data_IF_064045156211
#
_entry.id   IF_064045156211
#
_cell.length_a   1.000
_cell.length_b   1.000
_cell.length_c   1.000
_cell.angle_alpha   90.00
_cell.angle_beta   90.00
_cell.angle_gamma   90.00
#
_symmetry.space_group_name_H-M   'P 1'
#
loop_
_entity.id
_entity.type
_entity.pdbx_description
1 polymer ?
#
# COMPACT_ATOMS: atom_id res chain seq x y z
N UNK A 1 -23.14 16.64 17.43
CA UNK A 1 -22.91 15.73 17.72
C UNK A 1 -22.85 14.62 17.08
N UNK A 2 -22.31 13.68 17.48
CA UNK A 2 -21.39 12.41 17.16
C UNK A 2 -22.20 11.64 15.97
N UNK A 3 -21.99 11.38 14.44
CA UNK A 3 -22.85 10.80 13.96
C UNK A 3 -23.43 9.38 13.68
N UNK A 4 -24.29 8.77 13.94
CA UNK A 4 -24.54 7.35 14.12
C UNK A 4 -24.92 6.75 12.84
N UNK A 5 -24.55 6.96 11.72
CA UNK A 5 -24.40 6.75 10.18
C UNK A 5 -23.17 6.66 10.11
N UNK A 6 -22.27 6.53 10.69
CA UNK A 6 -20.74 6.43 10.31
C UNK A 6 -20.19 4.96 11.51
N UNK A 7 -19.24 4.34 10.54
CA UNK A 7 -18.49 3.17 12.21
C UNK A 7 -16.83 2.89 10.96
N UNK A 8 -16.22 2.72 12.01
CA UNK A 8 -14.78 2.31 11.98
C UNK A 8 -14.23 0.98 11.66
N UNK A 9 -13.63 0.13 10.99
CA UNK A 9 -12.86 -0.59 10.46
C UNK A 9 -11.66 -0.42 11.38
N UNK A 10 -11.20 -1.24 11.66
CA UNK A 10 -9.48 -0.71 12.07
C UNK A 10 -9.17 -2.33 11.93
N UNK A 11 -8.03 -2.43 11.15
CA UNK A 11 -7.57 -4.04 11.19
C UNK A 11 -5.84 -3.57 11.42
N UNK A 12 -5.50 -4.44 11.99
CA UNK A 12 -4.15 -4.99 12.14
C UNK A 12 -3.63 -6.23 12.78
N UNK A 13 -2.63 -6.28 13.15
CA UNK A 13 -1.85 -7.58 13.48
C UNK A 13 -0.68 -7.25 14.16
N UNK A 14 -0.55 -7.07 15.69
CA UNK A 14 1.10 -7.18 16.58
C UNK A 14 1.57 -5.70 16.18
N UNK A 15 0.61 -4.70 16.25
CA UNK A 15 0.82 -3.42 16.58
C UNK A 15 1.10 -3.07 17.65
N UNK A 16 1.00 -3.38 19.09
CA UNK A 16 1.16 -2.86 20.13
C UNK A 16 0.27 -1.96 20.85
N UNK A 17 1.53 -0.80 21.12
CA UNK A 17 1.45 1.10 21.28
C UNK A 17 0.36 1.55 20.42
N UNK A 18 1.07 1.06 18.81
CA UNK A 18 0.43 1.87 17.93
C UNK A 18 -1.02 1.39 17.84
N UNK A 19 -1.50 0.12 17.94
CA UNK A 19 -3.35 0.07 17.82
C UNK A 19 -3.52 0.66 18.92
N UNK A 20 -3.46 0.79 20.40
CA UNK A 20 -3.36 1.36 21.36
C UNK A 20 -3.73 2.92 20.80
N UNK A 21 -3.15 3.49 20.19
CA UNK A 21 -3.21 5.36 19.79
C UNK A 21 -4.18 5.11 18.43
N UNK A 22 -4.11 4.25 17.40
CA UNK A 22 -5.18 3.57 16.48
C UNK A 22 -6.58 3.44 17.12
N UNK A 23 -7.24 2.87 18.00
CA UNK A 23 -8.30 2.55 18.83
C UNK A 23 -8.51 4.61 19.70
N UNK A 24 -7.97 5.08 20.47
CA UNK A 24 -8.21 5.76 21.21
C UNK A 24 -8.38 7.10 20.39
N UNK A 25 -8.21 7.27 18.45
CA UNK A 25 -8.47 7.97 18.12
C UNK A 25 -9.65 7.58 17.56
N UNK A 26 -10.51 6.38 17.40
CA UNK A 26 -11.47 6.33 17.53
C UNK A 26 -12.81 6.26 18.46
N UNK A 27 -12.34 6.49 19.73
CA UNK A 27 -12.96 6.89 20.49
C UNK A 27 -13.78 7.92 20.58
N UNK A 28 -16.01 7.10 21.05
CA UNK A 28 -16.57 8.26 20.57
C UNK A 28 -17.37 7.36 19.08
N UNK A 29 -16.93 6.93 18.58
CA UNK A 29 -17.19 6.15 16.97
C UNK A 29 -17.59 4.76 17.13
N UNK A 30 -18.87 4.08 16.39
CA UNK A 30 -18.83 2.55 16.65
C UNK A 30 -17.67 2.26 15.75
N UNK A 31 -16.67 1.28 16.44
CA UNK A 31 -15.63 0.73 15.81
C UNK A 31 -15.55 -0.49 16.40
N UNK A 32 -15.16 -1.40 15.03
CA UNK A 32 -14.47 -3.00 15.17
C UNK A 32 -12.82 -3.06 15.15
N UNK A 33 -12.07 -3.66 16.22
CA UNK A 33 -10.88 -4.48 15.82
C UNK A 33 -11.08 -5.32 14.70
N UNK A 34 -10.27 -5.78 13.74
CA UNK A 34 -10.17 -7.22 13.10
C UNK A 34 -8.79 -7.57 13.58
N UNK A 35 -8.52 -8.56 13.66
CA UNK A 35 -7.09 -9.53 14.54
C UNK A 35 -6.57 -10.01 13.80
N UNK A 36 -5.60 -9.85 12.73
CA UNK A 36 -4.88 -10.89 11.52
C UNK A 36 -3.89 -12.03 12.36
N UNK A 37 -4.12 -12.35 13.72
CA UNK A 37 -3.60 -13.54 14.06
C UNK A 37 -2.16 -12.50 14.73
N UNK A 38 -2.59 -11.78 16.12
CA UNK A 38 -1.71 -11.14 16.79
C UNK A 38 -1.04 -12.14 17.65
N UNK A 39 -0.30 -12.05 18.14
CA UNK A 39 0.87 -12.89 19.42
C UNK A 39 1.26 -12.34 19.86
N UNK A 40 1.23 -10.79 20.34
CA UNK A 40 1.32 -10.01 21.19
C UNK A 40 -0.02 -9.37 22.04
N UNK A 41 -0.14 -8.44 22.87
CA UNK A 41 -1.35 -8.29 23.67
C UNK A 41 -2.33 -7.31 22.84
N UNK A 42 -2.13 -7.23 21.46
CA UNK A 42 -3.16 -6.81 20.85
C UNK A 42 -4.64 -6.90 20.89
N UNK A 43 -5.18 -7.92 20.68
CA UNK A 43 -6.74 -8.34 21.16
C UNK A 43 -6.77 -8.12 22.42
N UNK A 44 -6.29 -8.37 23.27
CA UNK A 44 -6.63 -8.24 25.04
C UNK A 44 -6.80 -6.59 25.07
N UNK A 45 -5.45 -5.80 24.70
CA UNK A 45 -5.21 -4.45 24.68
C UNK A 45 -6.94 -3.70 24.23
N UNK A 46 -7.33 -4.09 22.91
CA UNK A 46 -8.30 -3.90 22.64
C UNK A 46 -10.25 -3.84 23.10
N UNK A 47 -9.68 -5.26 23.55
CA UNK A 47 -11.10 -5.66 24.49
C UNK A 47 -11.05 -4.31 26.17
N UNK A 48 -9.66 -4.54 26.52
CA UNK A 48 -9.83 -3.61 27.42
C UNK A 48 -10.46 -1.99 27.43
N UNK A 49 -9.80 -1.98 26.39
CA UNK A 49 -10.86 -0.53 25.96
C UNK A 49 -11.99 -0.88 25.37
N UNK A 50 -12.96 -1.33 25.22
CA UNK A 50 -14.26 -2.08 25.05
C UNK A 50 -14.38 -1.89 23.58
N UNK A 51 -13.62 -2.33 22.62
CA UNK A 51 -13.89 -2.46 21.44
C UNK A 51 -13.93 -3.94 20.76
N UNK A 52 -15.28 -4.19 20.18
CA UNK A 52 -15.14 -5.10 19.70
C UNK A 52 -14.10 -6.03 19.10
N UNK A 53 -13.41 -7.17 19.10
CA UNK A 53 -13.14 -7.76 18.20
C UNK A 53 -13.01 -8.90 17.57
N UNK A 54 -12.62 -8.98 16.47
CA UNK A 54 -13.02 -10.10 15.29
C UNK A 54 -11.42 -10.64 15.22
N UNK A 55 -11.31 -12.02 15.67
CA UNK A 55 -10.06 -12.88 15.58
C UNK A 55 -10.17 -13.37 13.89
N UNK A 56 -9.15 -13.24 13.06
CA UNK A 56 -9.49 -14.32 11.89
C UNK A 56 -8.74 -15.45 11.69
N UNK A 57 -9.49 -16.52 11.40
CA UNK A 57 -9.05 -17.85 11.29
C UNK A 57 -7.54 -17.80 10.54
N UNK A 58 -6.67 -18.37 10.99
CA UNK A 58 -5.51 -18.92 10.59
C UNK A 58 -5.64 -19.86 9.23
N UNK A 59 -7.03 -20.34 9.21
CA UNK A 59 -7.15 -21.43 8.53
C UNK A 59 -7.19 -21.12 6.44
N UNK A 60 -7.63 -19.81 6.48
CA UNK A 60 -7.49 -19.25 4.79
C UNK A 60 -6.33 -17.83 5.08
N UNK A 61 -5.55 -18.30 6.02
CA UNK A 61 -4.32 -17.21 5.66
C UNK A 61 -4.70 -16.29 6.34
N UNK A 62 -3.53 -15.05 6.42
CA UNK A 62 -4.43 -14.07 6.98
C UNK A 62 -3.64 -12.83 5.42
N UNK A 63 -4.74 -11.65 5.31
CA UNK A 63 -4.64 -10.75 4.38
C UNK A 63 -5.23 -9.69 5.13
N UNK A 64 -4.53 -8.46 4.92
CA UNK A 64 -5.59 -7.06 4.70
C UNK A 64 -6.75 -6.82 4.35
N UNK A 65 -7.32 -7.52 3.30
CA UNK A 65 -8.54 -7.81 2.57
C UNK A 65 -9.59 -8.40 2.79
N UNK A 66 -9.36 -9.40 3.73
CA UNK A 66 -9.88 -10.61 4.25
C UNK A 66 -10.37 -9.52 6.04
N UNK A 67 -9.74 -8.64 6.18
CA UNK A 67 -9.90 -8.17 7.67
C UNK A 67 -10.81 -6.99 7.42
N UNK A 68 -9.94 -6.43 6.26
CA UNK A 68 -11.43 -5.46 5.97
C UNK A 68 -12.71 -5.77 5.92
N UNK A 69 -12.61 -6.74 5.00
CA UNK A 69 -13.85 -7.53 4.49
C UNK A 69 -14.86 -7.77 5.92
N UNK A 70 -13.85 -8.74 6.71
CA UNK A 70 -15.01 -8.96 7.96
C UNK A 70 -15.29 -8.27 9.24
N UNK A 71 -14.89 -7.16 9.02
CA UNK A 71 -15.25 -5.70 9.62
C UNK A 71 -16.18 -4.87 9.13
N UNK A 72 -16.32 -4.99 7.58
CA UNK A 72 -17.80 -4.45 6.76
C UNK A 72 -18.49 -5.33 7.10
N UNK A 73 -18.57 -6.64 6.47
CA UNK A 73 -19.43 -7.59 7.56
C UNK A 73 -20.46 -7.37 8.02
N UNK A 74 -19.55 -7.41 9.36
CA UNK A 74 -20.28 -7.27 11.14
C UNK A 74 -20.95 -5.93 10.73
N UNK A 75 -20.33 -4.72 10.47
CA UNK A 75 -21.08 -3.36 10.69
C UNK A 75 -22.30 -3.39 9.53
N UNK A 76 -22.08 -3.56 8.36
CA UNK A 76 -22.76 -3.48 7.63
C UNK A 76 -24.18 -4.32 7.60
N UNK A 77 -24.70 -5.47 8.81
CA UNK A 77 -25.52 -6.27 9.62
C UNK A 77 -26.41 -4.87 10.26
N UNK A 78 -25.95 -3.66 10.63
CA UNK A 78 -26.88 -2.45 10.89
C UNK A 78 -27.39 -1.66 9.31
N UNK A 79 -28.00 -1.01 9.19
CA UNK A 79 -28.59 -1.05 7.67
C UNK A 79 -28.68 0.49 8.08
N UNK A 80 -28.19 1.38 9.42
CA UNK A 80 -28.56 2.17 9.46
C UNK A 80 -26.87 3.30 9.31
N UNK A 81 -26.06 2.13 9.03
CA UNK A 81 -24.65 2.64 8.32
C UNK A 81 -24.23 3.06 7.41
N UNK A 82 -24.03 4.15 6.76
CA UNK A 82 -23.99 5.31 5.59
C UNK A 82 -22.55 4.89 4.93
N UNK A 83 -21.25 5.10 6.06
CA UNK A 83 -19.93 5.30 5.88
C UNK A 83 -19.21 4.64 6.62
N UNK A 84 -18.30 4.02 5.62
CA UNK A 84 -17.19 3.01 6.53
C UNK A 84 -15.45 3.72 6.67
N UNK A 85 -15.32 4.30 7.65
CA UNK A 85 -13.74 4.12 7.43
C UNK A 85 -13.02 3.31 7.50
N UNK A 86 -11.98 2.76 6.97
CA UNK A 86 -10.95 2.16 6.90
C UNK A 86 -9.90 2.37 7.46
N UNK A 87 -8.90 1.96 8.38
CA UNK A 87 -8.04 1.94 9.33
C UNK A 87 -7.24 1.13 9.77
N UNK A 88 -5.97 1.25 9.31
CA UNK A 88 -5.00 0.46 9.67
C UNK A 88 -4.74 0.79 11.17
N UNK A 89 -4.26 -0.34 12.15
CA UNK A 89 -4.12 -0.63 13.20
C UNK A 89 -2.61 0.10 13.60
N UNK A 90 -1.47 0.51 13.02
CA UNK A 90 -0.64 1.69 12.82
C UNK A 90 -1.06 3.14 12.37
N UNK A 91 -1.95 3.61 11.83
CA UNK A 91 -2.75 4.78 11.84
C UNK A 91 -3.78 5.34 12.96
N UNK A 92 -3.36 6.76 13.22
CA UNK A 92 -4.47 7.44 14.26
C UNK A 92 -5.43 8.38 13.47
N UNK A 93 -6.58 8.44 13.32
CA UNK A 93 -7.54 9.23 12.80
C UNK A 93 -7.32 10.98 13.30
N UNK A 94 -6.88 11.92 12.37
CA UNK A 94 -7.16 13.28 13.11
C UNK A 94 -7.99 14.03 13.19
N UNK A 95 -8.67 14.91 14.96
CA UNK A 95 -9.74 15.28 15.00
C UNK A 95 -10.35 16.12 13.77
N UNK A 96 -11.79 15.65 13.89
CA UNK A 96 -12.65 16.80 12.89
C UNK A 96 -12.57 15.60 11.22
N UNK A 97 -11.62 14.94 11.31
CA UNK A 97 -11.71 14.76 9.92
C UNK A 97 -12.73 13.79 8.81
N UNK A 98 -13.85 12.62 10.48
CA UNK A 98 -14.65 12.20 10.02
C UNK A 98 -15.79 13.07 9.51
N UNK A 99 -15.56 14.17 10.13
CA UNK A 99 -17.12 15.05 10.04
C UNK A 99 -16.77 15.97 8.84
N UNK A 100 -15.42 16.39 8.37
CA UNK A 100 -15.26 16.98 6.79
C UNK A 100 -15.60 15.72 5.80
N UNK A 101 -15.07 14.33 5.81
CA UNK A 101 -15.20 13.66 5.39
C UNK A 101 -16.71 13.01 4.80
N UNK A 102 -17.55 13.12 5.62
CA UNK A 102 -18.95 12.80 5.46
C UNK A 102 -19.62 14.43 5.10
N UNK A 103 -19.75 14.92 5.90
CA UNK A 103 -20.06 16.60 4.87
C UNK A 103 -19.37 16.44 3.24
N UNK A 104 -18.36 16.57 2.90
CA UNK A 104 -18.39 16.08 1.47
C UNK A 104 -18.91 14.69 0.67
N UNK A 105 -19.12 13.42 1.58
CA UNK A 105 -19.64 12.32 0.70
C UNK A 105 -21.26 12.90 0.81
N UNK A 106 -21.48 13.77 1.42
CA UNK A 106 -22.74 14.14 1.74
C UNK A 106 -23.45 15.11 0.42
N UNK A 107 -22.85 15.95 0.44
CA UNK A 107 -22.96 17.02 -1.07
C UNK A 107 -22.49 16.15 -2.18
N UNK A 108 -21.66 15.48 -2.35
CA UNK A 108 -21.83 15.05 -3.96
C UNK A 108 -22.07 12.95 -3.62
N UNK A 109 -23.13 12.96 -4.23
CA UNK A 109 -23.46 11.69 -4.26
C UNK A 109 -22.92 10.23 -5.20
N UNK A 110 -22.09 10.66 -6.08
CA UNK A 110 -21.20 10.14 -6.32
C UNK A 110 -19.93 9.94 -6.36
N UNK A 111 -19.57 10.34 -5.16
CA UNK A 111 -18.60 10.20 -4.36
C UNK A 111 -17.96 8.62 -3.88
N UNK A 112 -18.34 7.68 -4.06
CA UNK A 112 -17.70 6.38 -3.43
C UNK A 112 -16.84 6.44 -2.05
N UNK A 113 -15.65 7.23 -2.63
CA UNK A 113 -14.77 6.79 -2.13
C UNK A 113 -13.51 8.51 -1.19
N UNK A 114 -13.74 8.93 -0.49
CA UNK A 114 -13.07 9.84 -0.02
C UNK A 114 -11.71 9.71 0.79
N UNK A 115 -10.23 10.66 1.11
CA UNK A 115 -9.40 10.34 1.78
C UNK A 115 -8.50 11.75 1.79
N UNK A 116 -7.99 11.36 2.77
CA UNK A 116 -7.14 12.99 2.81
C UNK A 116 -5.71 13.00 2.92
N UNK A 117 -4.77 14.09 3.92
CA UNK A 117 -3.44 13.66 3.95
C UNK A 117 -3.34 12.83 4.90
N UNK A 118 -2.43 11.61 4.79
CA UNK A 118 -2.16 10.52 5.71
C UNK A 118 -0.14 11.24 5.94
N UNK A 119 0.19 11.12 7.58
CA UNK A 119 1.83 11.58 7.57
C UNK A 119 2.42 10.81 8.26
N UNK A 120 3.04 10.48 8.11
CA UNK A 120 4.25 9.83 9.07
C UNK A 120 4.51 10.55 10.72
N UNK A 121 3.95 9.49 11.05
CA UNK A 121 4.39 10.28 12.56
C UNK A 121 5.65 11.17 13.17
N UNK A 122 6.86 9.92 12.96
CA UNK A 122 8.54 10.37 12.64
C UNK A 122 9.14 10.41 11.23
N UNK A 123 8.66 11.20 10.33
CA UNK A 123 9.10 11.01 8.96
C UNK A 123 11.04 10.93 8.89
N UNK A 124 11.15 12.05 9.98
CA UNK A 124 12.67 12.31 9.75
C UNK A 124 13.58 11.08 10.88
N UNK A 125 13.13 10.38 11.43
CA UNK A 125 13.72 9.40 11.54
C UNK A 125 14.74 8.47 11.00
N UNK A 126 14.47 8.15 10.14
CA UNK A 126 15.42 7.38 9.05
C UNK A 126 14.63 8.05 7.77
N UNK A 127 15.90 7.86 6.81
CA UNK A 127 15.50 7.61 5.16
C UNK A 127 14.32 6.71 4.38
N UNK A 128 13.85 5.89 5.29
CA UNK A 128 12.65 4.62 5.12
C UNK A 128 11.28 5.86 5.23
N UNK A 129 11.42 6.24 6.99
CA UNK A 129 10.32 7.02 7.01
C UNK A 129 10.10 7.83 6.45
N UNK A 130 11.19 9.18 5.64
CA UNK A 130 10.97 10.14 5.22
C UNK A 130 10.17 9.63 3.37
N UNK A 131 10.86 8.85 3.13
CA UNK A 131 10.35 7.98 1.55
C UNK A 131 8.83 7.96 2.31
N UNK A 132 8.14 6.93 3.06
CA UNK A 132 6.98 6.80 3.32
C UNK A 132 6.14 7.98 3.28
N UNK A 133 6.88 9.07 3.79
CA UNK A 133 5.74 10.31 4.22
C UNK A 133 5.90 11.01 2.40
N UNK A 134 6.38 11.25 1.77
CA UNK A 134 6.43 11.35 0.65
C UNK A 134 5.42 10.28 -0.21
N UNK A 135 5.56 9.24 -0.30
CA UNK A 135 4.35 8.67 -0.53
C UNK A 135 2.93 9.00 -0.64
N UNK A 136 2.70 9.07 1.23
CA UNK A 136 1.45 9.73 1.45
C UNK A 136 1.14 10.88 0.82
N UNK A 137 2.04 11.56 0.09
CA UNK A 137 1.79 12.95 0.04
C UNK A 137 0.85 12.98 -1.73
N UNK A 138 0.05 12.93 -1.88
CA UNK A 138 -0.95 12.41 -2.30
C UNK A 138 -1.63 13.79 -2.91
N UNK A 139 -1.94 14.83 -4.20
CA UNK A 139 -2.33 15.95 -4.25
C UNK A 139 -3.88 15.72 -4.26
N UNK A 140 -4.50 16.61 -3.84
CA UNK A 140 -5.42 17.22 -3.66
C UNK A 140 -6.82 16.88 -5.09
N UNK A 141 -8.05 16.41 -5.25
CA UNK A 141 -9.11 16.31 -6.31
C UNK A 141 -8.98 14.88 -6.95
N UNK A 142 -9.45 14.83 -7.95
CA UNK A 142 -10.15 13.09 -8.23
C UNK A 142 -8.55 12.10 -8.23
N UNK A 143 -8.70 11.07 -8.10
CA UNK A 143 -7.80 9.74 -7.74
C UNK A 143 -8.44 8.70 -8.39
N UNK A 144 -6.99 7.75 -8.53
CA UNK A 144 -7.58 6.56 -9.54
C UNK A 144 -7.49 5.26 -7.96
N UNK A 145 -6.66 6.15 -7.30
CA UNK A 145 -6.58 4.66 -6.04
C UNK A 145 -6.35 5.75 -4.47
N UNK A 146 -6.50 4.93 -3.63
CA UNK A 146 -6.85 5.03 -2.39
C UNK A 146 -5.80 4.04 -1.66
N UNK A 147 -5.45 4.54 -0.40
CA UNK A 147 -4.29 3.14 0.57
C UNK A 147 -5.62 3.05 1.56
N UNK A 148 -4.86 1.80 2.52
CA UNK A 148 -5.41 1.69 3.77
C UNK A 148 -6.44 2.70 4.27
N UNK A 149 -6.11 3.61 5.02
CA UNK A 149 -7.00 4.47 5.31
C UNK A 149 -7.95 5.37 4.55
N UNK A 150 -9.14 5.37 4.61
CA UNK A 150 -9.98 5.92 3.55
C UNK A 150 -11.50 5.46 3.84
N UNK A 151 -12.64 6.68 3.59
CA UNK A 151 -13.49 6.72 4.23
C UNK A 151 -14.31 6.25 2.96
N UNK A 152 -15.13 5.11 2.96
CA UNK A 152 -16.30 4.56 1.94
C UNK A 152 -18.18 5.10 2.11
N UNK A 153 -18.53 5.04 0.93
CA UNK A 153 -19.82 5.14 0.70
C UNK A 153 -20.07 3.57 1.17
N UNK A 154 -21.20 3.02 1.79
CA UNK A 154 -21.65 1.68 1.77
C UNK A 154 -22.41 1.31 0.63
N UNK A 155 -23.26 1.59 -0.43
CA UNK A 155 -23.85 1.82 -1.32
C UNK A 155 -22.19 1.39 -2.78
N UNK A 156 -21.05 2.53 -2.57
CA UNK A 156 -20.32 2.10 -3.21
C UNK A 156 -19.65 0.53 -2.96
N UNK A 157 -19.05 0.22 -1.82
CA UNK A 157 -19.11 -1.03 -1.08
C UNK A 157 -19.65 -2.54 -1.51
N UNK A 158 -20.55 -1.93 -1.64
CA UNK A 158 -22.03 -3.15 -1.76
C UNK A 158 -22.11 -3.57 -3.46
N UNK A 159 -21.69 -2.30 -4.48
CA UNK A 159 -21.93 -2.17 -6.02
C UNK A 159 -20.70 -2.61 -6.53
N UNK A 160 -19.39 -2.59 -5.66
CA UNK A 160 -18.02 -3.34 -6.25
C UNK A 160 -18.12 -4.42 -5.45
N UNK A 161 -18.52 -4.99 -4.89
CA UNK A 161 -18.18 -6.46 -3.81
C UNK A 161 -17.17 -6.40 -2.85
N UNK A 162 -16.90 -5.46 -2.48
CA UNK A 162 -15.68 -5.33 -1.28
C UNK A 162 -14.39 -5.88 -1.72
N UNK A 163 -13.42 -5.98 -0.69
CA UNK A 163 -12.02 -6.35 -1.38
C UNK A 163 -11.78 -7.82 -1.60
N UNK A 164 -10.78 -8.13 -2.35
CA UNK A 164 -10.12 -9.53 -2.54
C UNK A 164 -9.84 -10.25 -1.83
N UNK A 165 -10.75 -10.96 -0.92
CA UNK A 165 -9.85 -11.60 0.01
C UNK A 165 -8.97 -12.37 -0.23
N UNK A 166 -8.11 -13.23 -1.45
CA UNK A 166 -6.86 -13.84 -2.09
C UNK A 166 -5.84 -13.03 -2.05
N UNK A 167 -6.11 -11.58 -2.30
CA UNK A 167 -5.10 -10.45 -2.40
C UNK A 167 -3.98 -10.72 -0.96
N UNK A 168 -2.56 -10.86 -0.89
CA UNK A 168 -2.20 -10.61 -0.02
C UNK A 168 -1.43 -9.05 -0.63
N UNK A 169 -1.23 -8.28 -1.14
CA UNK A 169 -0.88 -6.91 -1.61
C UNK A 169 -1.66 -6.46 -2.88
N UNK A 170 -2.39 -5.61 -2.99
CA UNK A 170 -2.49 -4.07 -4.17
C UNK A 170 -4.10 -4.12 -4.04
N UNK A 171 -4.52 -4.97 -2.80
CA UNK A 171 -6.00 -4.77 -2.14
C UNK A 171 -7.06 -3.80 -2.72
N UNK A 172 -5.86 -2.79 -2.19
CA UNK A 172 -6.60 -1.11 -2.09
C UNK A 172 -6.63 -0.33 -3.99
N UNK A 173 -5.85 -0.79 -4.42
CA UNK A 173 -5.89 -0.32 -5.71
C UNK A 173 -6.75 -1.11 -6.69
N UNK A 174 -7.02 -2.45 -6.19
CA UNK A 174 -8.09 -3.58 -7.31
C UNK A 174 -9.35 -3.23 -6.32
N UNK A 175 -9.68 -2.38 -5.47
CA UNK A 175 -10.96 -2.27 -5.50
C UNK A 175 -11.15 -1.12 -5.34
N UNK A 176 -10.19 0.22 -5.73
CA UNK A 176 -10.40 1.43 -6.46
C UNK A 176 -10.90 1.71 -8.00
N UNK A 177 -9.83 0.09 -8.48
CA UNK A 177 -10.33 0.43 -9.45
C UNK A 177 -11.84 0.49 -10.07
N UNK A 178 -12.10 -1.27 -9.32
CA UNK A 178 -13.54 -2.09 -9.37
C UNK A 178 -14.80 -0.72 -8.73
N UNK A 179 -14.17 0.02 -8.11
CA UNK A 179 -15.35 1.29 -7.63
C UNK A 179 -15.50 2.11 -8.77
N UNK A 180 -14.34 2.16 -9.49
CA UNK A 180 -14.60 3.33 -10.39
C UNK A 180 -15.19 2.82 -11.87
N UNK A 181 -14.80 1.12 -11.98
CA UNK A 181 -15.45 1.04 -12.78
C UNK A 181 -17.06 0.02 -12.72
N UNK A 182 -17.80 0.70 -11.74
CA UNK A 182 -18.82 0.53 -11.01
C UNK A 182 -19.60 2.30 -11.02
N UNK A 183 -18.93 2.85 -11.48
CA UNK A 183 -19.14 4.04 -12.18
C UNK A 183 -18.88 4.86 -10.73
N UNK A 184 -18.21 5.05 -9.84
CA UNK A 184 -18.13 5.41 -8.67
C UNK A 184 -16.72 6.70 -8.75
N UNK A 185 -16.63 8.31 -8.33
CA UNK A 185 -15.44 9.12 -8.13
C UNK A 185 -15.00 8.90 -6.58
N UNK A 186 -13.51 8.76 -7.01
CA UNK A 186 -12.41 8.53 -5.86
C UNK A 186 -11.97 10.14 -5.65
N UNK A 187 -12.12 10.76 -4.71
CA UNK A 187 -11.39 11.93 -4.26
C UNK A 187 -10.13 11.97 -3.35
N UNK A 188 -9.11 12.63 -3.31
CA UNK A 188 -8.19 13.06 -2.44
C UNK A 188 -9.03 14.79 -1.95
N UNK A 189 -8.87 14.88 -0.58
CA UNK A 189 -8.97 16.03 -0.51
C UNK A 189 -8.17 16.98 0.46
N UNK A 190 -7.84 18.15 0.68
CA UNK A 190 -6.62 18.98 1.41
C UNK A 190 -7.05 18.79 3.11
N UNK A 191 -7.08 17.85 3.76
CA UNK A 191 -7.21 18.07 4.95
C UNK A 191 -6.59 16.78 5.88
N UNK A 192 -6.26 17.25 7.21
CA UNK A 192 -5.64 16.40 7.48
C UNK A 192 -6.76 14.52 7.76
N UNK A 193 -5.64 13.91 7.85
CA UNK A 193 -7.09 12.75 7.61
C UNK A 193 -6.28 11.76 9.05
N UNK A 194 -5.16 11.36 8.58
CA UNK A 194 -4.31 10.41 10.13
C UNK A 194 -2.60 10.54 9.79
N UNK A 195 -2.74 10.00 11.14
CA UNK A 195 -1.22 9.91 11.18
C UNK A 195 -0.41 8.29 10.96
N UNK A 196 0.15 8.08 10.62
CA UNK A 196 0.42 6.56 10.20
C UNK A 196 2.02 6.61 11.26
N UNK A 197 1.99 5.85 11.90
CA UNK A 197 3.40 5.04 12.64
C UNK A 197 3.79 4.00 11.89
N UNK A 198 4.79 3.80 10.57
CA UNK A 198 5.60 2.59 9.95
C UNK A 198 6.54 2.14 10.64
N UNK A 199 7.01 2.82 11.43
CA UNK A 199 8.15 1.99 12.24
C UNK A 199 9.18 1.95 11.25
N UNK A 200 9.64 2.72 9.78
CA UNK A 200 10.53 1.85 8.96
C UNK A 200 11.98 2.96 9.29
N UNK A 201 12.44 1.36 10.14
CA UNK A 201 13.79 1.88 10.22
C UNK A 201 15.34 1.35 9.72
N UNK A 202 14.46 0.34 8.99
CA UNK A 202 15.77 -0.79 8.54
C UNK A 202 15.77 -1.01 7.07
N UNK A 203 16.82 -1.15 6.24
CA UNK A 203 16.83 -1.75 4.96
C UNK A 203 15.89 -2.69 4.65
N UNK A 204 15.94 -4.03 6.19
CA UNK A 204 15.51 -4.90 5.50
C UNK A 204 13.56 -5.22 5.32
N UNK A 205 13.35 -3.80 6.34
CA UNK A 205 11.77 -3.20 6.37
C UNK A 205 11.64 -3.00 4.56
N UNK A 206 12.49 -2.22 4.22
CA UNK A 206 12.10 -1.54 3.17
C UNK A 206 11.69 -2.42 2.13
N UNK A 207 13.10 -3.32 2.12
CA UNK A 207 13.18 -4.44 1.08
C UNK A 207 12.15 -4.61 1.17
N UNK A 208 11.82 -5.62 1.95
CA UNK A 208 10.75 -6.43 1.60
C UNK A 208 9.26 -5.81 1.13
N UNK A 209 8.87 -4.53 1.65
CA UNK A 209 8.02 -3.61 1.55
C UNK A 209 7.83 -3.46 -0.15
N UNK A 210 8.76 -3.62 -0.61
CA UNK A 210 8.76 -2.70 -1.73
C UNK A 210 8.80 -4.11 -2.53
N UNK A 211 9.88 -5.70 -2.18
CA UNK A 211 9.08 -6.63 -2.62
C UNK A 211 7.69 -6.94 -3.15
N UNK A 212 6.95 -6.36 -1.70
CA UNK A 212 5.14 -6.70 -2.00
C UNK A 212 4.76 -5.65 -2.86
N UNK A 213 5.38 -4.68 -2.96
CA UNK A 213 4.72 -4.04 -4.35
C UNK A 213 5.08 -4.62 -5.58
N UNK A 214 6.43 -5.02 -6.12
CA UNK A 214 6.58 -5.97 -7.47
C UNK A 214 5.79 -7.18 -6.93
N UNK A 215 5.27 -8.08 -6.50
CA UNK A 215 4.01 -8.73 -5.88
C UNK A 215 2.73 -7.98 -6.65
N UNK A 216 2.06 -7.04 -6.04
CA UNK A 216 1.39 -6.30 -5.97
C UNK A 216 0.86 -5.92 -8.06
N UNK A 217 2.39 -5.35 -8.06
CA UNK A 217 2.14 -5.06 -9.55
C UNK A 217 1.84 -6.19 -10.69
N UNK A 218 2.47 -7.19 -10.04
CA UNK A 218 2.32 -8.34 -11.11
C UNK A 218 0.73 -8.65 -10.96
N UNK A 219 0.12 -8.57 -10.13
CA UNK A 219 -0.77 -9.34 -9.74
C UNK A 219 -2.32 -8.77 -10.25
N UNK A 220 -2.21 -7.15 -10.54
CA UNK A 220 -3.08 -6.24 -10.54
C UNK A 220 -3.31 -6.01 -12.08
N UNK A 221 -2.05 -6.36 -12.87
CA UNK A 221 -1.92 -6.25 -14.38
C UNK A 221 -2.88 -7.58 -14.99
N UNK A 222 -2.47 -8.29 -14.50
CA UNK A 222 -2.88 -9.94 -14.70
C UNK A 222 -4.14 -10.00 -14.32
N UNK A 223 -4.52 -9.54 -13.18
CA UNK A 223 -6.22 -9.41 -12.68
C UNK A 223 -7.14 -8.78 -13.52
N UNK A 224 -6.52 -7.48 -14.23
CA UNK A 224 -6.98 -6.35 -14.70
C UNK A 224 -6.87 -6.36 -16.08
N UNK A 225 -6.56 -7.29 -16.98
CA UNK A 225 -5.71 -7.10 -18.34
C UNK A 225 -6.81 -6.00 -18.89
N UNK A 226 -5.85 -4.61 -19.71
CA UNK A 226 -6.74 -3.63 -20.52
C UNK A 226 -6.98 -3.02 -19.92
N UNK A 227 -6.96 -2.55 -18.86
CA UNK A 227 -7.97 -1.32 -17.68
C UNK A 227 -6.85 -0.74 -17.53
N UNK A 228 -7.87 0.67 -17.13
CA UNK A 228 -7.06 2.23 -16.94
C UNK A 228 -5.83 2.17 -15.55
N UNK A 229 -5.44 0.81 -15.25
CA UNK A 229 -3.96 0.79 -14.62
C UNK A 229 -2.88 0.71 -15.31
N UNK A 230 -2.69 1.43 -16.31
CA UNK A 230 -1.43 2.13 -16.91
C UNK A 230 -0.18 1.72 -16.26
N UNK A 231 -0.57 2.36 -15.18
CA UNK A 231 0.65 2.94 -14.32
C UNK A 231 1.12 1.70 -13.78
N UNK A 232 0.80 0.32 -13.67
CA UNK A 232 1.56 -0.43 -13.74
C UNK A 232 1.45 -1.74 -14.02
N UNK A 233 0.68 -1.47 -15.07
CA UNK A 233 2.05 -1.63 -16.78
C UNK A 233 2.61 -1.02 -17.10
N UNK A 234 3.00 0.13 -16.77
CA UNK A 234 4.14 0.49 -17.02
C UNK A 234 5.52 0.29 -15.69
N UNK A 235 4.99 0.22 -14.33
CA UNK A 235 6.34 -0.11 -13.52
C UNK A 235 6.38 -1.70 -13.64
N UNK A 236 5.55 -2.61 -14.45
CA UNK A 236 6.04 -3.96 -14.20
C UNK A 236 6.73 -4.21 -15.40
N UNK A 237 6.71 -3.31 -17.05
CA UNK A 237 7.40 -3.14 -17.79
C UNK A 237 9.20 -2.33 -17.36
N UNK A 238 8.96 -1.52 -16.41
CA UNK A 238 10.51 -0.79 -15.72
C UNK A 238 11.37 -1.75 -14.97
N UNK A 239 10.01 -2.78 -14.15
CA UNK A 239 10.74 -3.47 -13.32
C UNK A 239 11.44 -4.89 -14.13
N UNK A 240 10.76 -5.04 -15.50
CA UNK A 240 11.47 -6.48 -16.14
C UNK A 240 12.58 -5.72 -17.14
N UNK A 241 12.73 -4.37 -17.28
CA UNK A 241 13.94 -3.68 -18.67
C UNK A 241 15.15 -3.60 -17.35
N UNK A 242 14.70 -2.59 -16.07
CA UNK A 242 15.73 -2.36 -15.72
C UNK A 242 16.56 -3.26 -14.65
N UNK A 243 15.72 -4.30 -13.93
CA UNK A 243 16.27 -5.36 -13.07
C UNK A 243 16.34 -6.83 -13.51
N UNK A 244 15.78 -6.86 -14.77
CA UNK A 244 15.68 -8.12 -15.30
C UNK A 244 16.16 -7.83 -16.75
N UNK A 245 15.97 -7.09 -18.28
CA UNK A 245 16.73 -7.36 -19.53
C UNK A 245 17.99 -6.83 -19.35
N UNK A 246 18.79 -5.59 -18.73
CA UNK A 246 19.41 -5.29 -18.50
C UNK A 246 20.53 -5.76 -18.02
N UNK A 247 20.45 -6.21 -16.50
CA UNK A 247 21.40 -7.56 -16.05
C UNK A 247 21.69 -8.58 -16.55
N UNK A 248 20.66 -8.70 -17.58
CA UNK A 248 20.75 -10.48 -18.14
C UNK A 248 21.63 -9.62 -19.38
N UNK A 249 21.11 -9.18 -19.74
CA UNK A 249 22.23 -8.38 -21.02
C UNK A 249 23.59 -8.16 -21.09
N UNK A 250 23.46 -7.81 -19.93
CA UNK A 250 25.21 -7.39 -19.39
C UNK A 250 25.71 -8.67 -19.11
N UNK A 251 25.17 -9.65 -18.35
CA UNK A 251 25.78 -11.20 -18.38
C UNK A 251 26.10 -11.94 -19.22
N UNK A 252 25.40 -11.73 -20.92
CA UNK A 252 25.41 -12.32 -21.99
C UNK A 252 26.44 -11.64 -22.63
N UNK A 253 26.83 -10.48 -22.28
CA UNK A 253 27.63 -9.99 -22.73
C UNK A 253 29.01 -10.38 -22.57
N UNK A 254 29.28 -10.66 -21.43
CA UNK A 254 30.16 -10.76 -20.35
C UNK A 254 30.76 -12.20 -21.02
N UNK A 255 30.10 -13.27 -20.99
CA UNK A 255 29.79 -14.32 -21.32
C UNK A 255 30.34 -14.82 -22.72
N UNK A 256 29.87 -13.99 -23.42
CA UNK A 256 30.52 -13.79 -25.44
C UNK A 256 31.97 -13.36 -25.25
N UNK A 257 31.90 -12.44 -24.37
CA UNK A 257 33.54 -11.92 -24.27
C UNK A 257 34.54 -12.53 -23.98
N UNK A 258 34.09 -13.41 -22.70
CA UNK A 258 35.31 -14.69 -22.12
C UNK A 258 34.75 -16.28 -22.97
N UNK A 259 33.91 -16.07 -23.92
CA UNK A 259 33.87 -17.68 -24.84
C UNK A 259 34.09 -17.77 -26.57
N UNK A 260 33.89 -16.23 -26.63
CA UNK A 260 34.01 -16.20 -28.39
C UNK A 260 34.69 -14.94 -28.74
N UNK A 261 34.56 -13.87 -28.40
CA UNK A 261 34.85 -12.41 -29.16
C UNK A 261 35.01 -11.22 -28.04
N UNK A 262 36.09 -11.18 -27.70
CA UNK A 262 36.82 -10.16 -26.55
C UNK A 262 35.68 -8.43 -26.33
N UNK A 263 35.48 -8.16 -27.89
CA UNK A 263 35.12 -6.97 -28.02
C UNK A 263 33.66 -7.14 -27.45
N UNK A 264 32.74 -8.27 -26.98
CA UNK A 264 31.83 -8.26 -26.41
C UNK A 264 31.34 -7.56 -25.02
N UNK A 265 32.39 -7.63 -24.58
CA UNK A 265 32.84 -6.73 -23.46
C UNK A 265 32.29 -5.10 -23.25
N UNK A 266 32.03 -4.77 -24.79
CA UNK A 266 31.88 -3.06 -25.03
C UNK A 266 30.21 -2.90 -24.12
N UNK A 267 29.28 -4.49 -24.20
CA UNK A 267 27.99 -4.20 -24.66
C UNK A 267 27.88 -4.33 -22.84
N UNK A 268 28.39 -5.30 -22.18
CA UNK A 268 28.72 -4.74 -20.71
C UNK A 268 28.95 -3.52 -20.23
N UNK A 269 30.18 -2.74 -20.69
CA UNK A 269 30.36 -1.33 -20.52
C UNK A 269 29.18 -0.77 -20.18
N UNK A 270 28.61 -0.62 -22.00
CA UNK A 270 27.38 -0.02 -22.19
C UNK A 270 26.37 -0.24 -21.21
N UNK A 271 25.98 -1.14 -20.90
CA UNK A 271 25.04 -1.32 -19.77
C UNK A 271 25.39 -0.93 -18.52
N UNK A 272 26.43 -0.98 -18.19
CA UNK A 272 26.94 -0.52 -16.70
C UNK A 272 26.65 1.09 -17.04
N UNK A 273 27.23 2.03 -18.26
CA UNK A 273 27.44 3.46 -18.21
C UNK A 273 25.81 3.78 -18.55
N UNK A 274 24.84 3.26 -18.88
CA UNK A 274 23.57 3.53 -18.74
C UNK A 274 22.98 3.38 -17.61
N UNK A 275 23.30 2.34 -16.51
CA UNK A 275 23.07 2.44 -15.29
C UNK A 275 23.37 3.43 -14.52
N UNK A 276 24.88 3.88 -14.50
CA UNK A 276 25.22 5.20 -14.33
C UNK A 276 24.47 6.30 -14.38
N UNK A 277 24.11 6.72 -15.50
CA UNK A 277 24.11 7.92 -16.33
C UNK A 277 22.55 7.94 -15.98
N UNK A 278 21.61 6.84 -16.01
CA UNK A 278 20.06 6.76 -15.35
C UNK A 278 20.03 6.96 -13.88
N UNK A 279 20.94 6.72 -13.15
CA UNK A 279 21.08 7.16 -11.62
C UNK A 279 21.52 8.59 -11.66
N UNK A 280 22.39 9.32 -11.93
CA UNK A 280 22.62 10.19 -12.14
C UNK A 280 21.85 11.36 -12.64
N UNK A 281 21.20 11.09 -13.69
CA UNK A 281 20.23 11.63 -14.04
C UNK A 281 18.72 11.34 -13.10
N UNK A 282 18.47 10.75 -12.56
CA UNK A 282 17.40 10.41 -11.27
C UNK A 282 18.18 11.37 -9.88
N UNK A 283 18.99 11.27 -9.54
CA UNK A 283 19.75 11.44 -8.58
C UNK A 283 20.14 13.25 -8.90
N UNK A 284 20.29 13.88 -9.33
CA UNK A 284 19.96 15.02 -9.80
C UNK A 284 18.67 15.40 -10.23
N UNK A 285 17.58 15.10 -10.94
CA UNK A 285 16.03 15.59 -10.37
C UNK A 285 16.07 15.44 -8.70
N UNK A 286 16.37 14.50 -8.14
CA UNK A 286 15.87 14.15 -6.66
C UNK A 286 16.48 15.37 -5.73
N UNK A 287 17.98 15.44 -6.13
CA UNK A 287 18.65 16.72 -5.15
C UNK A 287 18.40 17.67 -5.69
N UNK A 288 17.36 18.49 -7.04
CA UNK A 288 17.03 19.61 -7.27
C UNK A 288 16.04 19.76 -6.19
N UNK A 289 14.93 18.66 -6.44
CA UNK A 289 13.77 18.70 -5.34
C UNK A 289 13.63 18.92 -4.06
N UNK A 290 14.81 18.08 -3.64
CA UNK A 290 14.65 17.44 -2.03
C UNK A 290 16.19 18.16 -0.94
N UNK A 291 16.61 18.50 -1.71
CA UNK A 291 18.79 18.96 -1.40
C UNK A 291 19.44 17.65 -1.77
N UNK A 292 20.53 17.86 -2.04
CA UNK A 292 21.62 16.68 -2.30
C UNK A 292 21.99 15.43 -1.02
N UNK A 293 21.14 15.74 -0.03
CA UNK A 293 21.08 15.24 1.43
C UNK A 293 19.87 13.96 1.30
N UNK A 294 19.29 14.40 1.33
CA UNK A 294 18.32 13.20 0.90
C UNK A 294 17.80 12.98 -0.36
N UNK A 295 17.91 13.71 -1.30
CA UNK A 295 17.78 13.24 -3.31
C UNK A 295 18.68 12.20 -3.78
N UNK A 296 19.97 12.00 -3.91
CA UNK A 296 20.96 11.43 -3.80
C UNK A 296 20.77 9.81 -3.18
N UNK A 297 20.68 9.76 -1.72
CA UNK A 297 20.44 8.36 -1.60
C UNK A 297 18.77 8.13 -1.56
N UNK A 298 17.82 8.85 -2.02
CA UNK A 298 16.43 8.28 -2.54
C UNK A 298 16.97 7.86 -3.67
N UNK A 299 17.46 8.73 -4.91
CA UNK A 299 17.45 8.20 -6.18
C UNK A 299 18.29 6.58 -6.10
N UNK A 300 19.40 6.33 -4.98
CA UNK A 300 19.98 4.74 -4.94
C UNK A 300 19.08 4.02 -4.56
N UNK A 301 17.95 4.38 -3.67
CA UNK A 301 16.49 3.69 -3.58
C UNK A 301 15.40 3.30 -4.59
N UNK A 302 14.89 4.42 -5.30
CA UNK A 302 15.22 4.30 -6.29
C UNK A 302 15.10 2.74 -7.00
N UNK A 303 16.91 3.23 -7.63
CA UNK A 303 16.85 1.71 -8.90
C UNK A 303 17.32 0.10 -7.61
N UNK A 304 17.78 0.83 -6.55
CA UNK A 304 17.52 -0.64 -6.24
C UNK A 304 16.06 -1.28 -6.04
N UNK A 305 15.51 -0.36 -5.71
CA UNK A 305 13.90 -0.87 -6.07
C UNK A 305 13.41 -1.59 -6.79
N UNK A 306 13.69 -1.56 -7.65
CA UNK A 306 13.67 -2.09 -9.23
C UNK A 306 13.81 -3.60 -8.81
N UNK A 307 15.08 -4.04 -8.10
CA UNK A 307 15.31 -5.46 -7.86
C UNK A 307 14.62 -6.52 -6.59
N UNK A 308 14.08 -5.24 -5.66
CA UNK A 308 13.40 -5.74 -4.57
C UNK A 308 11.94 -5.90 -5.43
N UNK A 309 10.81 -4.94 -6.28
CA UNK A 309 9.95 -5.17 -7.06
C UNK A 309 10.15 -6.30 -7.92
N UNK A 310 11.09 -6.76 -8.83
CA UNK A 310 11.94 -8.17 -9.57
C UNK A 310 11.39 -9.06 -8.49
N UNK A 311 12.15 -9.38 -6.89
CA UNK A 311 11.95 -10.44 -6.65
C UNK A 311 10.36 -10.42 -6.32
N UNK A 312 9.48 -9.97 -5.71
CA UNK A 312 8.61 -9.95 -5.72
C UNK A 312 7.58 -10.17 -7.13
N UNK A 313 7.95 -9.76 -8.05
CA UNK A 313 7.21 -10.10 -9.43
C UNK A 313 7.28 -11.77 -9.45
N UNK A 314 8.80 -12.10 -9.53
CA UNK A 314 8.98 -13.80 -9.94
C UNK A 314 8.07 -14.30 -8.94
N UNK A 315 8.10 -13.53 -7.48
CA UNK A 315 7.71 -14.51 -6.75
C UNK A 315 6.04 -15.28 -7.25
N UNK A 316 5.29 -13.92 -7.40
CA UNK A 316 4.07 -13.78 -7.84
C UNK A 316 3.94 -14.84 -8.89
N UNK A 317 4.30 -14.79 -10.05
CA UNK A 317 4.94 -16.07 -11.06
C UNK A 317 4.83 -17.12 -10.57
N UNK A 318 5.99 -17.36 -9.50
CA UNK A 318 6.27 -18.72 -9.26
C UNK A 318 4.87 -19.35 -8.40
N UNK A 319 4.53 -18.66 -7.79
CA UNK A 319 3.43 -19.13 -6.74
C UNK A 319 2.25 -19.01 -7.53
N UNK A 320 1.72 -18.67 -9.14
CA UNK A 320 0.74 -18.83 -9.70
C UNK A 320 0.65 -20.35 -10.58
N UNK A 321 2.39 -20.54 -10.86
CA UNK A 321 2.49 -21.16 -12.18
C UNK A 321 2.65 -22.66 -10.92
N UNK A 322 2.67 -22.83 -9.76
CA UNK A 322 2.62 -24.14 -8.55
C UNK A 322 1.16 -24.13 -7.87
N UNK A 323 -0.26 -23.28 -8.55
CA UNK A 323 -1.02 -23.30 -7.64
C UNK A 323 -0.95 -23.35 -6.52
N UNK A 324 -0.22 -22.11 -5.81
CA UNK A 324 0.10 -22.03 -4.48
C UNK A 324 -0.49 -20.88 -4.26
N UNK A 325 -1.31 -21.24 -2.79
CA UNK A 325 -1.78 -19.72 -2.11
C UNK A 325 -0.50 -19.24 -1.89
N UNK A 326 -0.85 -17.53 -2.47
CA UNK A 326 0.33 -16.49 -1.94
C UNK A 326 0.67 -16.45 -0.26
N UNK A 327 1.64 -16.63 0.24
CA UNK A 327 1.70 -15.85 1.47
C UNK A 327 2.80 -15.02 1.83
N UNK A 328 2.00 -14.18 2.77
CA UNK A 328 1.91 -12.77 3.43
C UNK A 328 3.19 -12.52 3.62
N UNK A 329 3.80 -11.14 2.59
CA UNK A 329 5.24 -10.73 2.92
C UNK A 329 4.53 -9.38 4.20
N UNK A 330 5.44 -10.51 5.48
CA UNK A 330 5.62 -9.20 6.30
C UNK A 330 6.98 -8.01 6.53
N UNK A 331 6.68 -7.79 6.70
CA UNK A 331 7.85 -6.26 6.81
C UNK A 331 7.79 -5.46 8.34
N UNK A 332 7.01 -5.72 8.87
CA UNK A 332 6.89 -4.54 10.51
C UNK A 332 7.44 -5.36 11.19
N UNK A 333 7.76 -6.85 11.44
CA UNK A 333 8.89 -7.23 12.16
C UNK A 333 10.03 -7.55 11.40
N UNK A 334 11.33 -7.23 11.97
CA UNK A 334 12.38 -7.75 11.93
C UNK A 334 13.57 -7.57 12.35
#
# INVERSE_FOLDING_TARGET
>A
MVRTDVAIVVIGRNEGARLLRSLASTQGWRSVYVDSGSADSSVEAARRMGVPVIELSPERGFSAARGRNAGIDLLLADPSIRYLQMLDGDSALEPGWIAIATDRLDREPELGALFGRLRERAPDASIYGWMFDREWAVPAGPAAVFGGSVLLRVEAIRNAGGYQDDMIAGEDPDFALRLRMAGWRIECIDAPMAIHDGDMVRFRQWWRRTMRAGHAFAELVDRHPGSSLHDYGRSRARILFWAGLLPLAAVASLLVAMLLDPRAILGTILVFALLVLNLARIAVREALRHGVRRGVPFALFLMLGKYAEMVGLLSYWRNRRRDRAPTLIEYKRS
#
